data_IF_542624066360
#
_entry.id   IF_542624066360
#
_cell.length_a   1.000
_cell.length_b   1.000
_cell.length_c   1.000
_cell.angle_alpha   90.00
_cell.angle_beta   90.00
_cell.angle_gamma   90.00
#
_symmetry.space_group_name_H-M   'P 1'
#
loop_
_entity.id
_entity.type
_entity.pdbx_description
1 polymer ?
#
# COMPACT_ATOMS: atom_id res chain seq x y z
N UNK A 1 -36.57 15.98 -23.47
CA UNK A 1 -36.85 15.56 -22.31
C UNK A 1 -35.20 14.29 -21.76
N UNK A 2 -35.68 13.19 -22.27
CA UNK A 2 -35.15 12.00 -22.37
C UNK A 2 -33.54 12.42 -22.39
N UNK A 3 -33.18 12.60 -23.37
CA UNK A 3 -31.43 12.75 -23.88
C UNK A 3 -31.35 14.14 -22.85
N UNK A 4 -31.64 15.04 -22.25
CA UNK A 4 -31.43 16.14 -21.06
C UNK A 4 -31.13 14.69 -19.60
N UNK A 5 -31.79 14.06 -19.53
CA UNK A 5 -31.85 13.28 -18.74
C UNK A 5 -31.00 12.59 -18.55
N UNK A 6 -30.27 11.95 -19.17
CA UNK A 6 -29.35 10.87 -19.84
C UNK A 6 -27.91 11.95 -19.47
N UNK A 7 -27.86 13.13 -19.96
CA UNK A 7 -26.68 13.79 -19.89
C UNK A 7 -26.47 14.26 -18.59
N UNK A 8 -27.22 14.74 -17.90
CA UNK A 8 -27.70 14.85 -16.27
C UNK A 8 -27.29 13.48 -14.93
N UNK A 9 -27.53 12.36 -15.94
CA UNK A 9 -26.87 11.40 -15.04
C UNK A 9 -25.93 10.94 -15.30
N UNK A 10 -25.21 11.40 -16.41
CA UNK A 10 -23.66 10.91 -16.56
C UNK A 10 -23.17 12.09 -16.14
N UNK A 11 -23.07 13.19 -15.65
CA UNK A 11 -22.63 14.26 -15.14
C UNK A 11 -22.44 13.85 -13.48
N UNK A 12 -23.57 13.12 -13.14
CA UNK A 12 -23.48 13.07 -11.32
C UNK A 12 -22.85 11.93 -11.20
N UNK A 13 -22.63 11.07 -12.20
CA UNK A 13 -21.64 9.87 -12.14
C UNK A 13 -20.56 9.65 -12.10
N UNK A 14 -19.98 10.72 -12.99
CA UNK A 14 -18.41 11.77 -12.94
C UNK A 14 -17.99 12.26 -12.05
N UNK A 15 -19.18 12.74 -11.37
CA UNK A 15 -18.74 14.29 -9.69
C UNK A 15 -18.89 13.20 -8.55
N UNK A 16 -19.36 12.00 -8.77
CA UNK A 16 -18.90 11.03 -7.58
C UNK A 16 -17.44 10.11 -7.65
N UNK A 17 -16.17 11.03 -7.09
CA UNK A 17 -14.65 10.29 -6.61
C UNK A 17 -15.12 9.09 -5.97
N UNK A 18 -14.72 8.26 -6.71
CA UNK A 18 -15.17 6.96 -5.48
C UNK A 18 -13.46 7.30 -4.32
N UNK A 19 -13.98 7.18 -3.11
CA UNK A 19 -13.28 7.02 -2.14
C UNK A 19 -12.26 5.84 -1.98
N UNK A 20 -10.63 5.82 -2.98
CA UNK A 20 -9.95 5.17 -2.76
C UNK A 20 -9.73 4.61 -1.11
N UNK A 21 -9.66 3.81 -0.41
CA UNK A 21 -9.33 3.07 0.11
C UNK A 21 -8.50 1.71 0.16
N UNK A 22 -6.92 2.47 -0.14
CA UNK A 22 -6.41 1.35 -0.43
C UNK A 22 -5.10 0.59 0.68
N UNK A 23 -5.79 -0.45 1.52
CA UNK A 23 -5.28 -1.20 2.75
C UNK A 23 -4.73 -2.49 1.87
N UNK A 24 -3.72 -3.00 2.78
CA UNK A 24 -3.01 -4.06 2.02
C UNK A 24 -4.41 -5.56 2.29
N UNK A 25 -5.03 -5.46 3.09
CA UNK A 25 -6.14 -6.22 3.09
C UNK A 25 -7.27 -5.94 1.69
N UNK A 26 -7.54 -4.93 0.76
CA UNK A 26 -8.19 -5.14 -0.53
C UNK A 26 -7.14 -5.72 -1.43
N UNK A 27 -5.80 -5.99 -1.43
CA UNK A 27 -4.64 -6.70 -1.98
C UNK A 27 -4.94 -8.40 -1.71
N UNK A 28 -5.12 -8.28 -0.41
CA UNK A 28 -5.20 -9.86 -0.08
C UNK A 28 -6.60 -10.66 -0.58
N UNK A 29 -7.81 -9.65 -0.63
CA UNK A 29 -9.05 -9.91 -0.95
C UNK A 29 -9.25 -9.96 -2.37
N UNK A 30 -8.58 -8.91 -3.42
CA UNK A 30 -9.14 -9.02 -4.68
C UNK A 30 -7.74 -9.39 -5.46
N UNK A 31 -6.27 -10.12 -5.18
CA UNK A 31 -5.71 -11.15 -5.85
C UNK A 31 -4.71 -12.19 -5.30
N UNK A 32 -4.54 -13.31 -5.82
CA UNK A 32 -4.27 -14.11 -5.19
C UNK A 32 -2.51 -14.35 -5.13
N UNK A 33 -2.02 -13.31 -5.58
CA UNK A 33 -0.29 -13.01 -5.97
C UNK A 33 -0.29 -11.56 -5.83
N UNK A 34 0.14 -10.73 -5.13
CA UNK A 34 0.37 -9.51 -4.90
C UNK A 34 1.27 -8.43 -5.81
N UNK A 35 2.08 -9.83 -6.93
CA UNK A 35 3.11 -9.49 -7.47
C UNK A 35 2.56 -9.96 -9.19
N UNK A 36 2.36 -8.70 -9.65
CA UNK A 36 2.26 -9.19 -11.33
C UNK A 36 3.83 -10.07 -11.78
N UNK A 37 3.55 -10.78 -13.15
CA UNK A 37 4.48 -11.11 -13.78
C UNK A 37 5.66 -10.14 -14.78
N UNK A 38 5.42 -9.15 -14.73
CA UNK A 38 6.10 -7.54 -14.74
C UNK A 38 6.52 -7.01 -13.56
N UNK A 39 6.64 -7.52 -12.45
CA UNK A 39 7.25 -7.28 -11.08
C UNK A 39 6.67 -6.39 -10.26
N UNK A 40 5.37 -6.07 -10.88
CA UNK A 40 4.47 -4.70 -10.72
C UNK A 40 3.86 -5.51 -9.35
N UNK A 41 3.34 -4.34 -8.51
CA UNK A 41 2.93 -4.85 -7.40
C UNK A 41 1.46 -4.05 -7.12
N UNK A 42 0.36 -5.38 -6.68
CA UNK A 42 -1.08 -4.89 -7.32
C UNK A 42 -1.63 -3.28 -6.64
N UNK A 43 -0.94 -2.88 -5.58
CA UNK A 43 -1.10 -1.93 -4.31
C UNK A 43 -1.06 -0.50 -6.00
N UNK A 44 -0.55 -0.76 -6.45
CA UNK A 44 -0.66 0.44 -7.79
C UNK A 44 -1.89 0.30 -8.46
N UNK A 45 -2.47 -0.68 -8.93
CA UNK A 45 -4.02 -0.42 -9.44
C UNK A 45 -4.78 0.04 -8.90
N UNK A 46 -4.36 0.64 -7.50
CA UNK A 46 -5.54 1.65 -6.77
C UNK A 46 -4.63 3.01 -6.03
N UNK A 47 -3.41 2.87 -5.65
CA UNK A 47 -2.68 3.95 -5.47
C UNK A 47 -1.97 4.47 -6.99
N UNK A 48 -2.07 4.75 -7.42
CA UNK A 48 -1.69 5.58 -9.11
C UNK A 48 -0.64 6.62 -9.07
N UNK A 49 -0.68 7.14 -7.91
CA UNK A 49 0.81 8.07 -7.41
C UNK A 49 1.78 7.36 -7.32
N UNK A 50 3.27 7.89 -8.14
CA UNK A 50 4.29 7.14 -7.66
C UNK A 50 5.03 7.80 -6.59
N UNK A 51 5.56 7.19 -5.70
CA UNK A 51 6.47 7.75 -4.45
C UNK A 51 7.62 6.80 -4.62
N UNK A 52 8.67 7.20 -3.96
CA UNK A 52 9.96 6.77 -3.79
C UNK A 52 9.64 5.73 -2.53
N UNK A 53 10.26 4.25 -2.47
CA UNK A 53 10.46 3.45 -1.29
C UNK A 53 11.67 3.15 -1.15
N UNK A 54 12.57 2.66 -0.16
CA UNK A 54 13.44 2.11 0.42
C UNK A 54 13.78 1.09 1.20
N UNK A 55 14.46 -0.27 1.27
CA UNK A 55 15.00 -1.08 1.50
C UNK A 55 16.09 -1.48 2.36
N UNK A 56 16.37 -1.04 3.17
CA UNK A 56 18.18 -2.02 3.56
C UNK A 56 17.70 -3.18 4.55
N UNK A 57 18.53 -3.99 3.63
CA UNK A 57 19.03 -5.31 4.62
C UNK A 57 19.91 -5.83 4.73
N UNK A 58 20.67 -6.62 5.18
CA UNK A 58 22.31 -6.67 5.68
C UNK A 58 23.04 -7.76 4.28
N UNK A 59 23.85 -7.09 3.96
CA UNK A 59 23.79 -8.03 2.74
C UNK A 59 24.45 -9.47 2.48
N UNK A 60 23.99 -10.31 3.55
CA UNK A 60 24.47 -11.74 3.93
C UNK A 60 23.75 -11.74 5.33
N UNK A 61 23.13 -13.11 4.75
CA UNK A 61 22.81 -13.21 6.34
C UNK A 61 23.08 -14.88 6.98
N UNK A 62 23.24 -15.56 7.99
CA UNK A 62 23.73 -17.02 7.94
C UNK A 62 22.21 -17.70 8.46
N UNK A 63 22.02 -19.09 7.91
CA UNK A 63 21.03 -19.78 8.08
C UNK A 63 20.61 -19.56 9.59
N UNK A 64 19.20 -20.07 9.70
CA UNK A 64 18.38 -19.65 11.09
C UNK A 64 18.89 -18.61 12.08
N UNK A 65 18.72 -17.23 11.24
CA UNK A 65 19.42 -16.21 11.70
C UNK A 65 18.65 -14.78 11.69
N UNK A 66 17.98 -14.29 12.42
CA UNK A 66 17.10 -13.32 13.03
C UNK A 66 18.23 -12.00 12.50
N UNK A 67 17.50 -10.98 10.97
CA UNK A 67 18.09 -9.66 10.90
C UNK A 67 16.39 -8.74 10.32
N UNK A 68 17.46 -7.40 10.28
CA UNK A 68 16.21 -6.45 10.26
C UNK A 68 16.25 -6.35 8.95
N UNK A 69 14.86 -6.20 8.48
CA UNK A 69 14.99 -5.33 7.03
C UNK A 69 13.99 -3.80 7.38
N UNK A 70 15.18 -2.83 7.30
CA UNK A 70 14.59 -1.58 7.34
C UNK A 70 13.76 -0.94 6.17
N UNK A 71 12.50 -1.14 6.29
CA UNK A 71 11.86 -0.12 5.12
C UNK A 71 11.33 1.02 5.17
N UNK A 72 12.13 2.59 4.30
CA UNK A 72 11.24 3.68 4.75
C UNK A 72 10.53 4.22 3.43
N UNK A 73 9.39 4.82 4.17
CA UNK A 73 8.20 5.03 3.04
C UNK A 73 8.63 7.05 3.30
N UNK A 74 9.60 7.52 2.60
CA UNK A 74 9.47 9.24 2.99
C UNK A 74 8.51 10.13 2.41
N UNK A 75 7.80 10.89 2.91
CA UNK A 75 7.02 11.93 2.78
C UNK A 75 7.16 12.80 3.19
N UNK A 76 6.86 14.35 2.77
CA UNK A 76 6.55 15.54 3.56
C UNK A 76 5.46 15.77 4.72
N UNK A 77 6.07 15.52 5.82
CA UNK A 77 5.01 15.39 6.91
C UNK A 77 4.10 16.73 7.86
N UNK A 78 5.04 17.81 7.20
CA UNK A 78 3.79 19.19 7.06
C UNK A 78 2.61 19.41 6.25
N UNK A 79 2.68 18.15 4.96
CA UNK A 79 1.49 18.32 4.45
C UNK A 79 0.46 17.07 5.09
N UNK A 80 -0.52 17.91 4.44
CA UNK A 80 -2.22 16.85 5.08
C UNK A 80 -2.33 15.99 3.97
N UNK A 81 -3.41 14.77 3.63
CA UNK A 81 -4.02 15.10 3.08
C UNK A 81 -5.64 15.15 3.20
N UNK A 82 -6.36 14.77 1.94
CA UNK A 82 -7.79 15.08 2.23
C UNK A 82 -8.18 13.65 2.66
N UNK A 83 -9.29 13.42 4.06
CA UNK A 83 -9.71 12.04 4.42
C UNK A 83 -10.45 12.03 3.13
N UNK A 84 -11.36 10.72 4.11
CA UNK A 84 -12.89 10.31 3.35
C UNK A 84 -13.66 11.64 3.82
N UNK A 85 -13.67 12.08 4.87
CA UNK A 85 -14.74 13.26 5.34
C UNK A 85 -14.37 14.74 4.90
N UNK A 86 -13.79 14.81 4.14
CA UNK A 86 -13.71 15.78 3.29
C UNK A 86 -12.32 16.92 3.86
N UNK A 87 -12.11 16.76 5.09
CA UNK A 87 -10.78 17.32 6.09
C UNK A 87 -9.82 17.16 5.77
N UNK A 88 -8.74 17.58 6.18
CA UNK A 88 -7.37 17.22 5.75
C UNK A 88 -6.79 16.87 7.22
N UNK A 89 -5.85 15.71 6.76
CA UNK A 89 -5.29 14.99 7.74
C UNK A 89 -3.91 14.17 7.64
N UNK A 90 -3.39 13.61 8.84
CA UNK A 90 -2.11 12.98 8.43
C UNK A 90 -2.31 11.66 7.57
N UNK A 91 -1.27 11.47 6.80
CA UNK A 91 -0.74 10.05 5.89
C UNK A 91 -1.00 9.26 6.36
N UNK A 92 -1.52 7.75 6.31
CA UNK A 92 -1.51 6.32 6.68
C UNK A 92 0.04 5.97 6.03
N UNK A 93 0.42 5.48 6.29
CA UNK A 93 1.42 4.38 5.46
C UNK A 93 1.39 2.44 5.49
N UNK A 94 1.57 1.81 4.74
CA UNK A 94 1.46 0.46 5.03
C UNK A 94 1.90 -0.11 3.65
N UNK A 95 2.67 -1.16 3.63
CA UNK A 95 3.86 -2.02 2.90
C UNK A 95 3.20 -3.48 2.66
N UNK A 96 3.50 -3.71 1.69
CA UNK A 96 3.73 -5.59 1.14
C UNK A 96 5.14 -5.89 1.02
N UNK A 97 5.78 -6.78 1.85
CA UNK A 97 6.62 -7.45 1.53
C UNK A 97 7.39 -8.52 1.30
N UNK A 98 7.74 -9.11 0.60
CA UNK A 98 7.73 -10.00 -0.34
C UNK A 98 8.86 -10.81 -0.06
N UNK A 99 9.13 -11.59 1.17
CA UNK A 99 10.65 -12.38 0.96
C UNK A 99 10.68 -13.42 0.35
N UNK A 100 11.96 -13.85 -0.22
CA UNK A 100 12.59 -15.32 -0.73
C UNK A 100 11.72 -16.77 0.28
N UNK A 101 11.47 -17.72 -0.76
CA UNK A 101 10.88 -18.80 0.22
C UNK A 101 12.10 -19.21 0.93
N UNK A 102 11.35 -19.62 2.39
CA UNK A 102 11.94 -20.43 3.40
C UNK A 102 12.27 -18.85 4.54
N UNK A 103 11.82 -17.75 4.09
CA UNK A 103 12.18 -16.46 4.88
C UNK A 103 10.85 -16.25 5.48
N UNK A 104 10.72 -16.00 7.03
CA UNK A 104 9.35 -15.84 7.69
C UNK A 104 9.44 -14.57 8.75
N UNK A 105 9.10 -14.33 9.10
CA UNK A 105 8.74 -12.63 10.37
C UNK A 105 9.35 -13.92 11.62
N UNK A 106 10.30 -13.27 12.06
CA UNK A 106 10.97 -14.09 12.91
C UNK A 106 10.05 -14.09 14.46
N UNK A 107 10.12 -14.87 15.02
CA UNK A 107 8.85 -15.45 16.38
C UNK A 107 9.01 -14.31 17.24
N UNK A 108 8.39 -14.24 18.08
CA UNK A 108 8.40 -13.23 19.17
C UNK A 108 9.26 -13.43 20.50
N UNK A 109 9.63 -14.75 20.73
CA UNK A 109 10.48 -14.99 21.85
C UNK A 109 11.43 -14.61 20.98
N UNK A 110 12.22 -14.41 20.56
CA UNK A 110 13.63 -14.07 19.90
C UNK A 110 14.04 -12.11 20.18
N UNK A 111 12.98 -11.29 20.01
CA UNK A 111 12.92 -9.98 20.20
C UNK A 111 12.56 -9.62 21.38
N UNK A 112 12.81 -10.60 22.94
CA UNK A 112 12.80 -9.87 24.00
C UNK A 112 14.22 -9.36 24.09
N UNK A 113 14.54 -8.25 24.41
CA UNK A 113 16.08 -7.66 24.87
C UNK A 113 16.42 -8.55 26.23
N UNK A 114 17.39 -8.95 25.69
CA UNK A 114 18.22 -9.42 27.36
C UNK A 114 18.96 -8.16 28.24
#
# INVERSE_FOLDING_TARGET
>A
MTRSIYVSIMIYAITRASISNAYPIFAQQGYENPREATGRIVCANCHLANKPVDIEVPQAVLPDTVFEAVVRIPYDMQLKQVLANGKKGALNVGAVLILPEGFELAPPIVFLPK
#
